data_IF_828969332071
#
_entry.id   IF_828969332071
#
_cell.length_a   1.000
_cell.length_b   1.000
_cell.length_c   1.000
_cell.angle_alpha   90.00
_cell.angle_beta   90.00
_cell.angle_gamma   90.00
#
_symmetry.space_group_name_H-M   'P 1'
#
loop_
_entity.id
_entity.type
_entity.pdbx_description
1 polymer ?
#
# COMPACT_ATOMS: atom_id res chain seq x y z
N UNK A 1 -11.27 25.41 8.53
CA UNK A 1 -10.84 25.05 7.56
C UNK A 1 -9.72 24.41 7.62
N UNK A 2 -9.49 22.78 7.07
CA UNK A 2 -8.30 21.98 7.25
C UNK A 2 -7.78 22.33 6.28
N UNK A 3 -6.41 22.26 5.74
CA UNK A 3 -5.45 22.58 4.82
C UNK A 3 -5.13 21.51 3.96
N UNK A 4 -5.60 21.33 2.86
CA UNK A 4 -5.33 19.67 2.42
C UNK A 4 -3.65 18.88 2.44
N UNK A 5 -3.76 18.08 2.11
CA UNK A 5 -2.51 16.93 2.47
C UNK A 5 -2.27 16.60 1.08
N UNK A 6 -1.38 15.55 0.58
CA UNK A 6 -0.96 15.07 -0.17
C UNK A 6 -1.76 13.80 -0.67
N UNK A 7 -2.27 13.99 -1.58
CA UNK A 7 -3.32 12.97 -1.77
C UNK A 7 -4.97 13.41 -1.37
N UNK A 8 -5.10 14.26 -0.85
CA UNK A 8 -6.39 14.61 -0.55
C UNK A 8 -6.76 15.60 -1.98
N UNK A 9 -6.07 15.77 -2.94
CA UNK A 9 -6.79 16.58 -3.95
C UNK A 9 -5.87 15.02 -5.51
N UNK A 10 -5.42 14.49 -5.09
CA UNK A 10 -5.09 13.45 -6.21
C UNK A 10 -5.37 12.18 -6.08
N UNK A 11 -4.99 11.25 -6.28
CA UNK A 11 -5.28 9.83 -6.28
C UNK A 11 -3.87 8.59 -6.18
N UNK A 12 -2.52 9.54 -6.12
CA UNK A 12 -1.60 9.12 -6.16
C UNK A 12 -1.29 8.22 -4.92
N UNK A 13 -1.88 8.10 -4.11
CA UNK A 13 -1.42 7.25 -3.09
C UNK A 13 -0.65 6.39 -2.92
N UNK A 14 -1.78 5.09 -4.53
CA UNK A 14 -0.54 4.16 -4.50
C UNK A 14 0.41 4.51 -4.93
N UNK A 15 0.87 5.32 -5.87
CA UNK A 15 2.26 5.86 -6.24
C UNK A 15 2.95 6.06 -5.15
N UNK A 16 2.79 6.93 -3.86
CA UNK A 16 3.36 7.21 -2.62
C UNK A 16 3.27 6.33 -1.43
N UNK A 17 2.63 5.06 -1.38
CA UNK A 17 2.79 3.81 -1.05
C UNK A 17 4.19 2.71 -1.81
N UNK A 18 4.31 2.50 -3.46
CA UNK A 18 4.79 2.09 -4.09
C UNK A 18 6.82 3.06 -3.72
N UNK A 19 6.74 4.26 -3.50
CA UNK A 19 7.83 4.96 -3.51
C UNK A 19 8.57 4.67 -2.18
N UNK A 20 7.61 4.81 -0.90
CA UNK A 20 7.55 4.64 0.71
C UNK A 20 8.35 3.28 0.55
N UNK A 21 7.63 2.29 0.04
CA UNK A 21 8.25 0.80 0.32
C UNK A 21 9.41 0.79 -0.50
N UNK A 22 9.94 1.15 -1.60
CA UNK A 22 10.72 0.77 -1.83
C UNK A 22 11.94 1.81 -1.27
N UNK A 23 11.77 2.59 -0.46
CA UNK A 23 12.49 3.47 -0.22
C UNK A 23 13.03 3.42 1.33
N UNK A 24 11.80 2.42 2.19
CA UNK A 24 12.50 1.60 3.19
C UNK A 24 13.19 0.54 2.64
N UNK A 25 12.80 -0.71 1.92
CA UNK A 25 13.99 -1.55 1.81
C UNK A 25 14.97 -1.28 1.09
N UNK A 26 15.26 -0.24 -0.07
CA UNK A 26 16.46 0.06 -0.23
C UNK A 26 17.61 1.21 0.46
N UNK A 27 16.79 1.67 1.23
CA UNK A 27 16.88 2.84 2.29
C UNK A 27 17.55 3.97 1.13
N UNK A 28 16.75 4.04 0.14
CA UNK A 28 16.45 5.78 -0.65
C UNK A 28 16.73 6.58 -0.06
N UNK A 29 17.57 7.66 -0.61
CA UNK A 29 17.44 8.91 -0.05
C UNK A 29 16.18 10.02 -1.21
N UNK A 30 16.52 11.25 -0.50
CA UNK A 30 15.01 11.93 -1.33
C UNK A 30 14.98 12.10 -3.28
N UNK A 31 16.32 12.01 -3.06
CA UNK A 31 16.91 12.07 -4.93
C UNK A 31 16.86 11.32 -5.64
N UNK A 32 16.66 10.01 -5.10
CA UNK A 32 16.32 8.47 -5.37
C UNK A 32 14.98 8.58 -5.52
N UNK A 33 14.40 8.81 -4.38
CA UNK A 33 13.15 8.80 -3.86
C UNK A 33 12.02 9.44 -5.23
N UNK A 34 12.29 10.42 -5.37
CA UNK A 34 11.79 11.35 -5.99
C UNK A 34 12.09 11.13 -7.58
N UNK A 35 13.01 10.42 -8.29
CA UNK A 35 13.88 10.04 -9.39
C UNK A 35 12.41 8.60 -9.39
N UNK A 36 12.63 7.93 -8.43
CA UNK A 36 11.30 6.67 -8.88
C UNK A 36 9.62 7.09 -8.67
N UNK A 37 9.58 7.88 -7.71
CA UNK A 37 8.32 8.56 -7.81
C UNK A 37 7.92 9.23 -9.68
N UNK A 38 9.06 9.98 -10.16
CA UNK A 38 9.07 10.44 -11.50
C UNK A 38 8.69 9.17 -12.66
N UNK A 39 9.63 8.03 -12.78
CA UNK A 39 9.80 7.21 -13.37
C UNK A 39 8.04 5.99 -13.22
N UNK A 40 7.40 5.94 -12.01
CA UNK A 40 6.28 5.84 -11.77
C UNK A 40 5.08 6.55 -12.77
N UNK A 41 5.28 7.96 -12.59
CA UNK A 41 3.98 8.76 -13.03
C UNK A 41 4.25 8.66 -14.60
N UNK A 42 5.61 8.89 -15.49
CA UNK A 42 6.49 8.65 -16.79
C UNK A 42 5.45 7.33 -17.06
N UNK A 43 5.56 5.81 -16.33
CA UNK A 43 4.96 4.98 -17.16
C UNK A 43 2.96 4.91 -17.14
N UNK A 44 3.09 5.86 -15.93
CA UNK A 44 1.43 5.83 -15.45
C UNK A 44 1.10 6.63 -17.01
N UNK A 45 1.68 7.38 -17.13
CA UNK A 45 1.54 8.68 -18.48
C UNK A 45 1.99 7.59 -19.85
N UNK A 46 2.42 7.04 -19.70
CA UNK A 46 2.63 6.04 -20.98
C UNK A 46 1.77 5.18 -21.29
N UNK A 47 0.86 4.70 -20.23
CA UNK A 47 -0.40 3.59 -20.63
C UNK A 47 -1.52 4.36 -20.64
N UNK A 48 -1.57 5.94 -20.83
CA UNK A 48 -2.67 6.75 -20.95
C UNK A 48 -3.17 6.60 -19.54
N UNK A 49 -2.94 6.35 -18.26
CA UNK A 49 -3.74 6.02 -17.27
C UNK A 49 -3.43 6.94 -15.83
N UNK A 50 -2.26 8.11 -16.55
CA UNK A 50 -2.45 9.44 -15.40
C UNK A 50 -3.07 10.04 -15.11
N UNK A 51 -3.96 10.58 -15.94
CA UNK A 51 -5.26 11.23 -15.89
C UNK A 51 -6.29 10.72 -14.98
N UNK A 52 -6.56 9.47 -15.49
CA UNK A 52 -7.15 8.41 -14.73
C UNK A 52 -6.90 8.55 -12.65
N UNK A 53 -5.68 7.94 -12.81
CA UNK A 53 -4.95 8.08 -11.35
C UNK A 53 -5.27 9.51 -10.51
N UNK A 54 -4.72 10.15 -11.18
CA UNK A 54 -5.07 11.80 -10.54
C UNK A 54 -6.42 11.74 -10.26
N UNK A 55 -7.30 11.53 -10.85
CA UNK A 55 -8.73 11.69 -10.63
C UNK A 55 -9.32 10.84 -9.66
N UNK A 56 -9.47 9.41 -9.92
CA UNK A 56 -9.88 8.31 -9.34
C UNK A 56 -9.42 7.40 -8.32
N UNK A 57 -8.01 7.49 -8.55
CA UNK A 57 -7.16 6.36 -7.29
C UNK A 57 -6.18 6.16 -8.44
N UNK A 58 -5.14 5.14 -7.41
CA UNK A 58 -4.37 4.11 -8.41
C UNK A 58 -4.61 3.05 -8.29
N UNK A 59 -5.49 2.76 -9.34
CA UNK A 59 -6.23 1.47 -9.54
C UNK A 59 -5.19 -0.21 -9.14
N UNK A 60 -6.00 -1.30 -9.26
CA UNK A 60 -4.68 -2.08 -8.37
C UNK A 60 -3.91 -2.86 -10.02
N UNK A 61 -4.35 -2.90 -10.93
CA UNK A 61 -3.45 -2.73 -12.92
C UNK A 61 -2.64 -1.94 -12.36
N UNK A 62 -2.74 -0.43 -12.07
CA UNK A 62 -1.59 0.35 -12.37
C UNK A 62 -0.51 -0.29 -11.39
N UNK A 63 -0.66 -0.36 -9.98
CA UNK A 63 0.37 -0.36 -9.19
C UNK A 63 0.69 -2.10 -9.45
N UNK A 64 0.16 -2.82 -10.08
CA UNK A 64 0.85 -4.28 -10.73
C UNK A 64 1.91 -4.15 -11.72
N UNK A 65 1.96 -2.98 -12.73
CA UNK A 65 2.57 -2.68 -14.07
C UNK A 65 3.45 -1.52 -13.37
N UNK A 66 4.03 -1.01 -12.19
CA UNK A 66 4.25 -0.52 -11.96
C UNK A 66 5.83 -1.29 -10.64
N UNK A 67 4.92 -1.94 -9.78
CA UNK A 67 5.77 -3.52 -9.77
C UNK A 67 6.61 -4.09 -11.03
N UNK A 68 5.98 -4.53 -11.36
CA UNK A 68 6.64 -5.90 -12.68
C UNK A 68 7.37 -4.85 -13.43
N UNK A 69 7.36 -3.33 -13.77
CA UNK A 69 8.27 -2.79 -14.80
C UNK A 69 9.47 -1.85 -14.35
N UNK A 70 9.19 -1.61 -12.92
CA UNK A 70 9.55 -0.46 -12.04
C UNK A 70 10.59 -1.21 -10.73
N UNK A 71 9.71 -1.73 -10.07
CA UNK A 71 10.09 -2.18 -8.84
C UNK A 71 10.91 -3.46 -8.64
N UNK A 72 10.60 -4.79 -9.86
CA UNK A 72 10.94 -5.94 -9.65
C UNK A 72 12.43 -5.65 -10.46
N UNK A 73 12.27 -5.35 -11.63
CA UNK A 73 13.52 -4.79 -12.87
C UNK A 73 14.02 -3.92 -12.58
N UNK A 74 14.47 -3.10 -11.59
CA UNK A 74 15.27 -2.15 -11.76
C UNK A 74 15.38 -2.05 -9.86
N UNK A 75 14.99 -2.16 -8.99
CA UNK A 75 15.11 -2.07 -7.25
C UNK A 75 15.60 -4.04 -7.08
N UNK A 76 15.25 -4.87 -7.59
CA UNK A 76 15.16 -6.59 -7.83
C UNK A 76 14.63 -6.54 -6.39
N UNK A 77 13.39 -5.72 -6.19
CA UNK A 77 12.55 -6.28 -5.00
C UNK A 77 11.57 -7.24 -5.32
N UNK A 78 11.30 -8.58 -4.94
CA UNK A 78 9.94 -9.31 -5.48
C UNK A 78 8.85 -8.87 -4.82
N UNK A 79 7.95 -9.25 -5.61
CA UNK A 79 6.43 -8.19 -5.15
C UNK A 79 6.03 -9.50 -5.67
N UNK A 80 5.10 -9.69 -4.10
CA UNK A 80 4.16 -11.16 -4.31
C UNK A 80 3.33 -11.09 -3.44
N UNK A 81 1.73 -11.84 -3.98
CA UNK A 81 0.37 -11.37 -3.72
C UNK A 81 -0.65 -12.75 -3.06
N UNK A 82 0.12 -13.35 -1.96
CA UNK A 82 -0.17 -14.60 -1.66
C UNK A 82 -1.32 -14.39 -1.72
N UNK A 83 -2.64 -13.62 -1.65
CA UNK A 83 -3.64 -14.39 -1.07
C UNK A 83 -5.07 -13.76 -2.49
N UNK A 84 -4.33 -13.21 -3.98
CA UNK A 84 -4.78 -12.37 -5.02
C UNK A 84 -5.68 -13.46 -5.45
N UNK A 85 -6.11 -14.72 -5.18
CA UNK A 85 -6.95 -15.77 -5.73
C UNK A 85 -7.43 -16.31 -4.70
N UNK A 86 -7.56 -15.52 -3.27
CA UNK A 86 -8.42 -16.04 -2.66
C UNK A 86 -9.71 -15.52 -1.81
N UNK A 87 -10.67 -15.94 -1.98
CA UNK A 87 -11.83 -14.96 -1.84
C UNK A 87 -12.44 -14.94 -0.08
N UNK A 88 -12.30 -15.92 0.51
CA UNK A 88 -12.19 -15.77 2.01
C UNK A 88 -11.32 -15.64 2.74
N UNK A 89 -10.08 -14.76 2.88
CA UNK A 89 -9.14 -14.46 3.86
C UNK A 89 -10.27 -14.15 5.18
N UNK A 90 -9.44 -14.82 6.04
CA UNK A 90 -10.24 -14.25 7.35
C UNK A 90 -9.10 -13.14 8.14
N UNK A 91 -9.54 -12.21 8.98
CA UNK A 91 -8.27 -11.35 9.77
C UNK A 91 -7.09 -11.80 9.97
N UNK A 92 -8.15 -13.26 11.18
CA UNK A 92 -6.61 -14.05 11.26
C UNK A 92 -5.69 -14.45 10.54
N UNK A 93 -5.63 -15.07 9.70
CA UNK A 93 -5.27 -15.81 8.81
C UNK A 93 -4.25 -14.27 8.02
N UNK A 94 -5.04 -13.23 8.01
CA UNK A 94 -4.19 -12.49 6.73
C UNK A 94 -3.18 -11.51 7.90
N UNK A 95 -3.63 -11.02 9.16
CA UNK A 95 -2.74 -10.79 10.09
C UNK A 95 -1.60 -11.39 10.44
N UNK A 96 -1.54 -12.97 10.92
CA UNK A 96 -0.62 -13.79 11.46
C UNK A 96 0.46 -14.28 10.48
N UNK A 97 0.12 -13.92 8.76
CA UNK A 97 1.13 -14.19 7.76
C UNK A 97 1.63 -12.87 7.70
N UNK A 98 1.37 -11.47 7.70
CA UNK A 98 1.49 -9.89 8.15
C UNK A 98 2.71 -10.36 9.00
N UNK A 99 2.58 -10.58 10.09
CA UNK A 99 3.79 -10.29 11.22
C UNK A 99 4.35 -11.35 10.86
N UNK A 100 4.22 -12.58 10.11
CA UNK A 100 5.36 -13.90 9.94
C UNK A 100 6.35 -13.36 9.04
N UNK A 101 6.03 -12.59 7.83
CA UNK A 101 6.43 -11.99 6.67
C UNK A 101 7.04 -10.89 7.11
N UNK A 102 7.18 -9.93 7.98
CA UNK A 102 7.92 -8.79 8.38
C UNK A 102 8.90 -9.24 9.46
N UNK A 103 9.19 -10.18 9.59
CA UNK A 103 10.20 -11.01 10.88
C UNK A 103 11.37 -10.87 10.38
N UNK A 104 11.12 -10.87 8.69
CA UNK A 104 12.42 -10.95 7.86
C UNK A 104 13.19 -9.22 7.61
N UNK A 105 14.00 -9.05 7.83
CA UNK A 105 14.68 -7.53 8.10
C UNK A 105 14.52 -7.03 6.39
N UNK A 106 14.28 -5.98 6.56
CA UNK A 106 14.12 -5.42 4.46
C UNK A 106 12.95 -5.76 3.76
N UNK A 107 11.41 -5.89 4.58
CA UNK A 107 10.68 -6.39 3.84
C UNK A 107 9.63 -5.74 3.89
N UNK A 108 8.56 -5.13 2.97
CA UNK A 108 7.51 -4.11 3.62
C UNK A 108 5.82 -4.55 3.01
N UNK A 109 4.77 -4.40 3.64
CA UNK A 109 3.53 -5.05 2.86
C UNK A 109 2.92 -3.59 2.38
N UNK A 110 2.48 -3.82 1.34
CA UNK A 110 2.07 -2.16 0.59
C UNK A 110 0.00 -3.06 0.70
N UNK A 111 -0.66 -2.58 1.67
CA UNK A 111 -2.28 -3.08 2.01
C UNK A 111 -2.96 -2.16 1.51
N UNK A 112 -4.19 -2.53 0.63
CA UNK A 112 -5.20 -2.02 0.43
C UNK A 112 -6.13 -1.80 1.50
N UNK A 113 -6.48 -0.66 2.02
CA UNK A 113 -7.66 -0.50 3.50
C UNK A 113 -8.65 0.41 2.68
N UNK A 114 -9.93 -0.07 3.39
CA UNK A 114 -11.54 1.17 3.05
C UNK A 114 -12.06 1.10 4.33
N UNK A 115 -12.74 2.54 4.06
CA UNK A 115 -13.05 2.79 5.30
C UNK A 115 -14.82 3.38 5.25
N UNK A 116 -15.82 3.93 5.79
CA UNK A 116 -17.25 4.05 5.50
C UNK A 116 -17.43 5.70 4.80
N UNK A 117 -16.17 6.38 5.32
CA UNK A 117 -15.91 7.62 5.01
C UNK A 117 -15.03 8.45 3.62
N UNK A 118 -14.21 7.35 3.46
CA UNK A 118 -13.33 7.34 2.70
C UNK A 118 -12.82 6.71 1.64
N UNK A 119 -12.69 6.91 0.07
CA UNK A 119 -12.33 6.34 -0.76
C UNK A 119 -10.86 5.43 -0.07
N UNK A 120 -10.88 4.38 -1.14
CA UNK A 120 -9.98 3.44 -0.74
C UNK A 120 -8.28 3.82 -0.69
N UNK A 121 -7.31 3.16 0.58
CA UNK A 121 -6.13 4.02 0.10
C UNK A 121 -4.82 3.00 0.51
N UNK A 122 -4.34 2.99 -0.12
CA UNK A 122 -2.91 2.05 0.06
C UNK A 122 -1.73 2.40 0.95
N UNK A 123 -1.17 1.67 1.76
CA UNK A 123 -0.74 2.30 3.14
C UNK A 123 -0.17 1.34 3.26
N UNK A 124 1.43 1.90 3.67
CA UNK A 124 3.01 0.90 3.98
C UNK A 124 3.34 0.46 4.84
N UNK A 125 2.62 -0.74 5.18
CA UNK A 125 3.20 -1.75 6.44
C UNK A 125 4.62 -2.23 6.65
N UNK A 126 5.28 -1.79 7.87
CA UNK A 126 6.79 -1.43 7.54
C UNK A 126 7.56 -2.81 8.89
N UNK A 127 6.17 -2.46 10.10
CA UNK A 127 6.74 -3.40 11.21
C UNK A 127 5.22 -3.85 11.63
N UNK A 128 4.70 -5.32 12.63
CA UNK A 128 3.78 -5.48 12.41
C UNK A 128 3.75 -6.69 13.90
N UNK A 129 2.83 -6.67 14.69
CA UNK A 129 2.60 -7.00 15.59
C UNK A 129 1.48 -8.15 16.14
N UNK A 130 0.88 -8.91 16.63
CA UNK A 130 -0.35 -9.69 17.29
C UNK A 130 -1.24 -8.67 17.44
N UNK A 131 -0.94 -7.42 17.72
CA UNK A 131 -2.18 -6.37 17.85
C UNK A 131 -2.44 -4.90 17.17
N UNK A 132 -1.15 -4.83 16.33
CA UNK A 132 -1.00 -3.18 15.80
C UNK A 132 0.06 -3.21 14.25
N UNK A 133 -0.65 -3.16 13.43
CA UNK A 133 0.95 -2.93 12.29
C UNK A 133 1.00 -1.26 12.22
N UNK A 134 2.20 -0.60 11.63
CA UNK A 134 3.11 0.33 11.73
C UNK A 134 3.35 0.66 10.18
N UNK A 135 2.37 1.78 9.72
CA UNK A 135 2.57 2.26 8.87
C UNK A 135 3.67 3.43 8.96
N UNK A 136 4.34 3.16 7.45
CA UNK A 136 4.97 4.46 6.60
C UNK A 136 4.42 5.01 5.60
N UNK A 137 3.13 5.77 5.78
CA UNK A 137 2.31 6.66 5.24
C UNK A 137 2.46 8.06 5.25
N UNK A 138 1.93 8.58 4.38
CA UNK A 138 2.00 10.19 4.92
C UNK A 138 0.60 10.64 5.21
N UNK A 139 -0.15 9.91 5.41
CA UNK A 139 -1.52 9.46 5.77
C UNK A 139 -1.78 10.02 7.72
N UNK A 140 -3.07 10.27 7.87
CA UNK A 140 -3.49 10.38 9.38
C UNK A 140 -2.99 9.32 10.51
N UNK A 141 -3.25 8.07 10.02
CA UNK A 141 -3.22 6.95 10.86
C UNK A 141 -1.25 6.58 11.05
N UNK A 142 -0.61 6.46 11.69
CA UNK A 142 0.75 5.71 12.07
C UNK A 142 0.44 4.70 12.60
N UNK A 143 -0.83 3.82 13.17
CA UNK A 143 -0.49 3.07 13.51
C UNK A 143 -2.36 2.48 13.00
N UNK A 144 -1.78 0.90 12.82
CA UNK A 144 -3.79 -0.22 12.61
C UNK A 144 -3.54 -0.79 13.58
N UNK A 145 -4.94 -0.58 14.35
CA UNK A 145 -5.12 -1.52 15.44
C UNK A 145 -6.06 -2.74 14.99
N UNK A 146 -5.61 -4.14 15.02
CA UNK A 146 -6.07 -5.27 14.68
C UNK A 146 -7.90 -5.37 14.92
N UNK A 147 -8.14 -4.42 16.47
CA UNK A 147 -9.27 -4.38 17.18
C UNK A 147 -10.21 -3.70 16.01
N UNK A 148 -9.83 -2.81 15.73
CA UNK A 148 -10.26 -1.62 14.55
C UNK A 148 -10.33 -2.36 13.09
N UNK A 149 -9.85 -3.60 13.06
CA UNK A 149 -9.64 -3.84 11.30
C UNK A 149 -10.71 -4.96 11.16
N UNK A 150 -11.21 -5.26 10.39
CA UNK A 150 -11.94 -6.48 9.23
C UNK A 150 -11.52 -6.69 8.11
N UNK A 151 -12.19 -8.23 7.05
CA UNK A 151 -11.90 -8.25 6.17
C UNK A 151 -13.00 -8.83 5.47
N UNK A 152 -14.47 -8.43 6.23
CA UNK A 152 -15.15 -8.87 5.81
C UNK A 152 -16.35 -7.59 5.44
N UNK A 153 -16.64 -7.03 6.37
CA UNK A 153 -17.78 -5.82 6.45
C UNK A 153 -16.77 -4.87 7.44
N UNK A 154 -17.44 -3.24 6.87
CA UNK A 154 -17.31 -2.06 7.73
C UNK A 154 -18.07 -2.08 9.11
N UNK A 155 -18.10 -1.86 10.17
CA UNK A 155 -18.64 -1.75 11.22
C UNK A 155 -18.15 -0.63 12.20
N UNK A 156 -19.52 0.40 12.87
CA UNK A 156 -19.07 1.14 14.04
C UNK A 156 -17.68 0.78 15.03
N UNK A 157 -18.13 -0.82 15.22
CA UNK A 157 -16.55 -1.35 15.94
C UNK A 157 -15.59 -1.70 15.36
N UNK A 158 -15.79 -1.50 14.12
CA UNK A 158 -14.43 -2.00 13.08
C UNK A 158 -14.53 -1.22 11.64
N UNK A 159 -14.51 -0.08 12.07
CA UNK A 159 -14.28 0.93 11.25
C UNK A 159 -13.44 0.52 9.55
N UNK A 160 -12.54 -0.31 9.88
CA UNK A 160 -11.58 -0.25 8.92
C UNK A 160 -11.56 -1.83 7.77
N UNK A 161 -12.07 -1.66 6.58
CA UNK A 161 -12.14 -2.93 6.03
C UNK A 161 -10.63 -3.05 5.47
N UNK A 162 -9.67 -4.19 5.73
CA UNK A 162 -8.05 -4.47 4.88
C UNK A 162 -8.70 -5.58 3.84
N UNK A 163 -8.06 -5.10 2.87
CA UNK A 163 -8.18 -5.83 1.74
C UNK A 163 -7.17 -6.92 1.30
N UNK A 164 -6.97 -8.28 1.87
CA UNK A 164 -5.75 -9.34 1.64
C UNK A 164 -5.70 -9.32 -0.03
N UNK A 165 -6.06 -9.74 -0.66
CA UNK A 165 -6.44 -9.79 -2.19
C UNK A 165 -5.75 -9.09 -2.68
N UNK A 166 -5.36 -7.39 -2.19
CA UNK A 166 -4.89 -6.01 -2.84
C UNK A 166 -3.77 -6.42 -2.27
N UNK A 167 -3.48 -6.60 -1.55
CA UNK A 167 -2.40 -6.42 -1.28
C UNK A 167 -0.83 -7.30 -1.72
N UNK A 168 0.19 -6.52 -1.49
CA UNK A 168 1.66 -7.06 -1.93
C UNK A 168 2.74 -6.73 -0.72
N UNK A 169 3.71 -8.20 -0.90
CA UNK A 169 4.30 -8.68 0.03
C UNK A 169 5.58 -8.05 -0.95
N UNK A 170 6.83 -7.56 0.02
CA UNK A 170 7.90 -6.85 -0.94
C UNK A 170 9.25 -7.41 0.07
N UNK A 171 9.86 -8.10 -0.99
CA UNK A 171 11.42 -8.34 -0.06
C UNK A 171 11.89 -9.79 -0.74
#
# INVERSE_FOLDING_TARGET
>A
MKPYRQGDLDGLCGIYSIVNSVRYIKKLNTEESEELFYKCLRLAEKKRKLSTIVKEGSSLPVLINIFNEIVDIQYGIKSTRPFHKRKDVSLGCYWDYVVTFLEVPGRAVLAGIDCENAEGHWSVVVKATPKTFYLMDSYYEKLWHRRKMSTKRISINRPYLVAPTHSFFLG
#
